data_IF_018646111287
#
_entry.id   IF_018646111287
#
_cell.length_a   1.000
_cell.length_b   1.000
_cell.length_c   1.000
_cell.angle_alpha   90.00
_cell.angle_beta   90.00
_cell.angle_gamma   90.00
#
_symmetry.space_group_name_H-M   'P 1'
#
loop_
_entity.id
_entity.type
_entity.pdbx_description
1 polymer ?
#
# COMPACT_ATOMS: atom_id res chain seq x y z
N UNK A 1 -2.95 37.27 -6.40
CA UNK A 1 -2.43 36.18 -5.84
C UNK A 1 -2.77 34.77 -5.95
N UNK A 2 -1.61 34.24 -7.30
CA UNK A 2 -1.66 33.28 -8.06
C UNK A 2 -1.31 31.74 -7.26
N UNK A 3 -2.54 31.35 -6.67
CA UNK A 3 -2.45 29.89 -6.71
C UNK A 3 -0.85 29.42 -6.40
N UNK A 4 -0.16 28.86 -5.27
CA UNK A 4 0.90 27.47 -5.71
C UNK A 4 0.41 26.69 -6.29
N UNK A 5 -0.22 26.46 -7.52
CA UNK A 5 -0.13 25.22 -8.07
C UNK A 5 1.18 24.22 -7.87
N UNK A 6 1.68 23.18 -7.68
CA UNK A 6 2.78 22.50 -7.45
C UNK A 6 3.36 22.54 -9.14
N UNK A 7 4.48 22.57 -9.17
CA UNK A 7 4.86 22.39 -10.48
C UNK A 7 4.38 20.57 -11.55
N UNK A 8 3.49 21.17 -12.57
CA UNK A 8 3.51 20.06 -12.98
C UNK A 8 4.15 18.70 -13.40
N UNK A 9 5.96 19.15 -13.20
CA UNK A 9 6.86 17.96 -13.35
C UNK A 9 7.27 17.58 -11.91
N UNK A 10 6.56 18.25 -11.15
CA UNK A 10 6.52 17.08 -9.93
C UNK A 10 6.36 15.92 -9.63
N UNK A 11 4.65 16.64 -9.79
CA UNK A 11 3.90 15.64 -10.09
C UNK A 11 4.14 14.42 -10.89
N UNK A 12 4.42 14.96 -12.39
CA UNK A 12 5.00 13.58 -13.14
C UNK A 12 6.31 13.21 -12.54
N UNK A 13 7.07 13.45 -11.54
CA UNK A 13 7.67 12.67 -11.07
C UNK A 13 7.57 11.68 -10.41
N UNK A 14 6.51 12.17 -9.05
CA UNK A 14 5.77 11.28 -8.42
C UNK A 14 5.04 9.93 -8.88
N UNK A 15 4.41 9.92 -9.98
CA UNK A 15 3.98 9.47 -10.85
C UNK A 15 4.90 8.30 -11.52
N UNK A 16 5.96 8.85 -11.92
CA UNK A 16 6.94 8.11 -12.51
C UNK A 16 7.77 6.95 -11.23
N UNK A 17 7.68 7.27 -10.06
CA UNK A 17 8.27 7.16 -8.95
C UNK A 17 7.47 5.78 -8.96
N UNK A 18 6.07 5.65 -8.76
CA UNK A 18 4.85 4.97 -8.68
C UNK A 18 4.85 4.08 -9.53
N UNK A 19 5.14 4.58 -10.71
CA UNK A 19 5.17 3.53 -12.36
C UNK A 19 6.40 2.87 -12.20
N UNK A 20 8.12 3.28 -11.73
CA UNK A 20 9.02 2.26 -11.30
C UNK A 20 8.85 1.21 -10.60
N UNK A 21 7.91 1.64 -9.37
CA UNK A 21 7.59 0.84 -8.33
C UNK A 21 6.65 -0.50 -8.58
N UNK A 22 5.51 -0.07 -9.42
CA UNK A 22 5.23 -1.22 -10.39
C UNK A 22 5.51 -2.18 -11.16
N UNK A 23 6.89 -1.39 -11.95
CA UNK A 23 7.19 -2.14 -12.87
C UNK A 23 8.31 -3.31 -12.47
N UNK A 24 9.34 -2.75 -11.32
CA UNK A 24 9.66 -3.64 -10.28
C UNK A 24 9.15 -4.51 -9.39
N UNK A 25 8.07 -4.39 -8.69
CA UNK A 25 7.05 -5.08 -8.27
C UNK A 25 6.56 -6.52 -9.22
N UNK A 26 6.69 -6.11 -10.11
CA UNK A 26 5.89 -6.75 -11.70
C UNK A 26 7.14 -7.77 -12.00
N UNK A 27 8.48 -7.11 -12.16
CA UNK A 27 9.91 -7.73 -12.64
C UNK A 27 10.78 -8.73 -11.93
N UNK A 28 10.71 -7.94 -10.62
CA UNK A 28 11.26 -9.21 -8.97
C UNK A 28 10.09 -10.08 -9.25
N UNK A 29 10.74 -11.20 -9.37
CA UNK A 29 9.93 -12.58 -9.66
C UNK A 29 8.94 -12.42 -8.18
N UNK A 30 7.76 -12.63 -8.28
CA UNK A 30 6.97 -12.14 -6.95
C UNK A 30 6.49 -13.41 -6.17
N UNK A 31 7.99 -13.77 -5.48
CA UNK A 31 8.27 -14.36 -4.15
C UNK A 31 9.04 -13.35 -3.49
N UNK A 32 8.58 -12.84 -2.41
CA UNK A 32 8.98 -12.51 -1.36
C UNK A 32 9.14 -10.49 -1.48
N UNK A 33 8.25 -9.93 -2.77
CA UNK A 33 8.25 -8.29 -2.22
C UNK A 33 7.93 -8.64 -0.53
N UNK A 34 8.98 -7.85 -0.19
CA UNK A 34 9.22 -7.37 1.55
C UNK A 34 8.16 -6.62 1.94
N UNK A 35 6.90 -7.16 2.18
CA UNK A 35 5.79 -6.21 2.81
C UNK A 35 5.52 -4.93 3.70
N UNK A 36 6.75 -5.01 4.54
CA UNK A 36 7.46 -3.88 4.91
C UNK A 36 7.88 -2.45 4.09
N UNK A 37 8.93 -3.06 2.75
CA UNK A 37 9.29 -2.24 1.75
C UNK A 37 8.19 -1.90 0.99
N UNK A 38 7.68 -2.10 0.54
CA UNK A 38 6.49 -2.39 0.36
C UNK A 38 5.48 -0.66 0.29
N UNK A 39 4.84 -0.68 1.72
CA UNK A 39 4.41 0.00 2.40
C UNK A 39 5.10 0.63 2.61
N UNK A 40 6.32 1.23 3.44
CA UNK A 40 7.32 2.32 3.51
C UNK A 40 7.27 2.87 1.90
N UNK A 41 7.23 2.67 0.77
CA UNK A 41 7.42 3.03 -0.27
C UNK A 41 5.86 3.81 -0.89
N UNK A 42 4.80 2.74 -0.55
CA UNK A 42 3.37 3.65 -1.16
C UNK A 42 2.98 4.65 0.33
N UNK A 43 3.25 4.52 1.42
CA UNK A 43 2.85 5.36 2.47
C UNK A 43 4.08 6.99 1.91
N UNK A 44 4.64 6.78 2.02
CA UNK A 44 6.03 8.02 1.57
C UNK A 44 6.06 8.87 0.25
N UNK A 45 5.05 7.95 -1.04
CA UNK A 45 5.20 8.58 -1.86
C UNK A 45 3.48 9.31 -1.81
N UNK A 46 2.70 8.16 -1.16
CA UNK A 46 1.22 9.07 -0.68
C UNK A 46 1.03 10.38 -0.42
N UNK A 47 2.05 10.50 1.28
CA UNK A 47 2.41 11.13 1.49
C UNK A 47 2.74 12.89 1.06
N UNK A 48 3.92 12.69 -0.05
CA UNK A 48 4.83 13.79 -0.67
C UNK A 48 3.54 13.83 -1.49
N UNK A 49 2.87 13.05 -2.59
CA UNK A 49 1.93 13.52 -3.30
C UNK A 49 0.55 14.41 -2.45
N UNK A 50 -0.10 14.10 -1.48
CA UNK A 50 -0.56 14.48 -0.15
C UNK A 50 -0.32 16.36 -0.06
N UNK A 51 1.08 16.24 0.47
CA UNK A 51 1.83 17.60 0.61
C UNK A 51 2.37 18.48 -0.33
N UNK A 52 1.84 18.39 -1.66
CA UNK A 52 1.96 18.76 -2.84
C UNK A 52 0.79 19.35 -3.54
N UNK A 53 -0.50 18.84 -2.51
CA UNK A 53 -2.09 19.11 -2.97
C UNK A 53 -2.55 18.06 -3.62
N UNK A 54 -2.21 17.25 -3.84
CA UNK A 54 -2.92 16.02 -4.98
C UNK A 54 -3.69 14.99 -3.67
N UNK A 55 -4.40 15.89 -3.19
CA UNK A 55 -5.35 15.08 -2.74
C UNK A 55 -5.85 14.25 -3.24
N UNK A 56 -6.08 12.60 -2.33
CA UNK A 56 -6.84 11.29 -2.42
C UNK A 56 -8.18 11.80 -3.45
N UNK A 57 -9.04 12.70 -3.11
CA UNK A 57 -9.84 13.29 -3.21
C UNK A 57 -9.82 13.50 -5.24
N UNK A 58 -8.78 14.24 -5.31
CA UNK A 58 -8.74 14.28 -6.94
C UNK A 58 -8.00 13.60 -8.13
N UNK A 59 -7.38 12.68 -7.39
CA UNK A 59 -6.32 11.78 -8.35
C UNK A 59 -6.67 10.36 -8.15
N UNK A 60 -7.83 10.00 -6.97
CA UNK A 60 -7.71 8.79 -6.59
C UNK A 60 -7.99 7.96 -7.52
N UNK A 61 -8.79 8.13 -8.87
CA UNK A 61 -8.77 7.58 -9.67
C UNK A 61 -7.77 6.90 -10.64
N UNK A 62 -6.77 7.65 -10.63
CA UNK A 62 -5.24 7.20 -11.07
C UNK A 62 -4.58 6.95 -10.09
N UNK A 63 -4.13 6.98 -9.05
CA UNK A 63 -3.68 6.58 -7.79
C UNK A 63 -3.94 5.44 -7.43
N UNK A 64 -5.15 4.56 -7.56
CA UNK A 64 -6.03 3.30 -7.06
C UNK A 64 -5.37 2.39 -7.75
N UNK A 65 -5.67 2.55 -9.37
CA UNK A 65 -4.87 1.30 -10.12
C UNK A 65 -3.82 1.42 -9.99
N UNK A 66 -2.92 2.02 -9.83
CA UNK A 66 -1.58 2.34 -9.48
C UNK A 66 -1.12 1.30 -8.77
N UNK A 67 -1.72 1.85 -7.26
CA UNK A 67 -1.24 0.72 -6.33
C UNK A 67 -1.67 -0.13 -6.08
N UNK A 68 -2.94 -0.62 -7.25
CA UNK A 68 -3.39 -2.05 -7.16
C UNK A 68 -2.57 -2.92 -7.86
N UNK A 69 -1.66 -2.29 -8.87
CA UNK A 69 -0.58 -2.70 -10.00
C UNK A 69 0.57 -3.28 -9.09
N UNK A 70 0.91 -2.37 -8.44
CA UNK A 70 2.04 -2.17 -7.14
C UNK A 70 2.20 -3.29 -6.17
N UNK A 71 0.75 -4.05 -5.89
CA UNK A 71 0.37 -4.72 -4.66
C UNK A 71 0.70 -6.71 -5.57
N UNK A 72 1.57 -7.68 -5.03
CA UNK A 72 1.34 -8.85 -4.92
C UNK A 72 0.29 -9.38 -4.55
N UNK A 73 0.11 -10.24 -6.30
CA UNK A 73 -1.52 -10.92 -6.25
C UNK A 73 -1.90 -11.72 -5.06
N UNK A 74 -0.99 -12.44 -3.97
CA UNK A 74 -1.42 -12.82 -3.18
C UNK A 74 -2.14 -12.41 -1.98
N UNK A 75 -1.41 -10.99 -1.67
CA UNK A 75 -1.78 -9.81 -0.76
C UNK A 75 -3.34 -9.51 -1.26
N UNK A 76 -3.04 -9.14 -2.66
CA UNK A 76 -4.93 -9.14 -3.58
C UNK A 76 -5.73 -9.83 -3.35
N UNK A 77 -5.68 -10.99 -3.08
CA UNK A 77 -6.71 -11.84 -3.09
C UNK A 77 -6.82 -12.08 -1.67
N UNK A 78 -5.95 -11.81 -0.52
CA UNK A 78 -6.34 -11.54 1.30
C UNK A 78 -7.04 -10.52 0.83
N UNK A 79 -6.75 -9.30 0.06
CA UNK A 79 -7.28 -7.83 0.62
C UNK A 79 -9.21 -8.01 -0.02
N UNK A 80 -8.98 -8.64 -1.20
CA UNK A 80 -10.50 -9.20 -2.03
C UNK A 80 -11.28 -9.73 -1.12
N UNK A 81 -10.85 -10.93 -0.42
CA UNK A 81 -12.01 -12.22 0.07
C UNK A 81 -12.24 -11.13 1.84
N UNK A 82 -11.90 -10.26 2.09
CA UNK A 82 -12.57 -9.54 3.24
C UNK A 82 -14.06 -8.55 2.79
N UNK A 83 -14.84 -9.33 3.47
CA UNK A 83 -16.34 -8.64 2.70
C UNK A 83 -16.58 -7.17 3.09
N UNK A 84 -15.86 -6.44 4.05
CA UNK A 84 -15.72 -5.06 4.76
C UNK A 84 -15.13 -4.28 3.35
N UNK A 85 -14.54 -4.86 2.33
CA UNK A 85 -13.89 -3.80 1.52
C UNK A 85 -15.00 -4.11 0.27
N UNK A 86 -15.84 -5.39 -0.17
CA UNK A 86 -16.01 -5.53 -1.10
C UNK A 86 -18.10 -4.95 -0.84
N UNK A 87 -18.00 -3.88 0.03
CA UNK A 87 -19.37 -3.33 -0.03
C UNK A 87 -19.51 -2.36 -1.30
N UNK A 88 -20.47 -3.12 -2.26
CA UNK A 88 -20.91 -2.64 -3.73
C UNK A 88 -20.68 -1.13 -3.67
N UNK A 89 -21.53 -0.32 -2.51
CA UNK A 89 -21.71 0.75 -1.76
C UNK A 89 -20.21 1.74 -2.47
N UNK A 90 -19.35 1.27 -2.41
CA UNK A 90 -17.91 2.31 -2.50
C UNK A 90 -17.81 2.11 -3.87
N UNK A 91 -18.44 0.60 -5.28
CA UNK A 91 -18.13 1.40 -6.25
C UNK A 91 -19.18 1.80 -7.09
N UNK A 92 -20.60 2.33 -6.04
CA UNK A 92 -21.18 2.85 -6.31
C UNK A 92 -21.10 4.15 -5.89
N UNK A 93 -20.50 4.78 -5.24
CA UNK A 93 -20.53 5.97 -4.46
C UNK A 93 -18.81 6.81 -5.02
N UNK A 94 -18.46 6.13 -5.45
CA UNK A 94 -17.44 6.82 -5.95
C UNK A 94 -16.33 7.21 -4.94
N UNK A 95 -16.49 6.39 -4.14
CA UNK A 95 -15.58 7.23 -2.95
C UNK A 95 -14.12 6.10 -2.71
N UNK A 96 -13.18 6.76 -3.50
CA UNK A 96 -12.53 5.98 -3.71
C UNK A 96 -10.76 6.25 -2.61
N UNK A 97 -11.17 6.97 -1.97
CA UNK A 97 -10.61 7.94 -0.91
C UNK A 97 -10.42 7.02 0.15
N UNK A 98 -11.56 6.70 0.40
CA UNK A 98 -12.21 5.43 1.62
C UNK A 98 -10.82 4.13 1.41
N UNK A 99 -11.01 4.08 -0.24
CA UNK A 99 -10.64 3.28 -0.59
C UNK A 99 -9.11 2.96 -0.45
N UNK A 100 -7.97 4.10 -1.03
CA UNK A 100 -6.67 3.91 -1.03
C UNK A 100 -6.57 3.98 0.65
N UNK A 101 -7.01 4.79 2.01
CA UNK A 101 -6.61 4.85 2.92
C UNK A 101 -6.82 3.21 3.67
N UNK A 102 -7.79 2.78 3.14
CA UNK A 102 -8.17 1.17 3.79
C UNK A 102 -7.31 0.08 2.74
N UNK A 103 -6.75 0.65 1.99
CA UNK A 103 -5.53 -0.07 1.48
C UNK A 103 -4.13 -0.26 2.20
N UNK A 104 -3.78 0.77 2.59
CA UNK A 104 -2.99 1.32 3.30
C UNK A 104 -2.72 0.59 4.50
N UNK A 105 -3.99 1.15 5.30
CA UNK A 105 -4.32 0.24 6.60
C UNK A 105 -4.59 -1.18 6.49
N UNK A 106 -4.61 -2.15 5.65
CA UNK A 106 -4.74 -3.69 4.98
C UNK A 106 -3.27 -3.90 5.56
N UNK A 107 -2.58 -3.16 4.28
CA UNK A 107 -1.22 -3.41 4.36
C UNK A 107 -0.58 -3.70 5.66
N UNK A 108 -0.27 -2.44 6.77
CA UNK A 108 -0.33 -2.18 7.83
C UNK A 108 -0.85 -3.49 9.09
N UNK A 109 -1.73 -4.03 8.84
CA UNK A 109 -2.61 -4.91 9.56
C UNK A 109 -1.47 -6.19 8.86
N UNK A 110 -1.58 -6.50 7.98
CA UNK A 110 -0.62 -7.59 7.29
C UNK A 110 0.78 -7.39 7.73
N UNK A 111 1.89 -6.55 7.84
CA UNK A 111 3.09 -6.27 8.57
C UNK A 111 2.45 -6.58 10.28
N UNK A 112 1.65 -6.15 10.82
CA UNK A 112 1.49 -6.41 12.12
C UNK A 112 1.38 -7.82 12.55
N UNK A 113 0.34 -8.52 11.91
CA UNK A 113 0.21 -9.86 11.39
C UNK A 113 1.51 -10.43 11.18
N UNK A 114 2.30 -10.72 10.62
CA UNK A 114 3.72 -10.75 10.45
C UNK A 114 4.75 -10.75 11.58
N UNK A 115 4.71 -9.54 12.23
CA UNK A 115 5.93 -9.59 13.46
C UNK A 115 5.09 -10.22 14.48
N UNK A 116 3.78 -10.53 14.59
CA UNK A 116 3.13 -11.31 15.76
C UNK A 116 3.38 -12.84 15.71
N UNK A 117 3.74 -13.39 13.94
CA UNK A 117 4.11 -14.53 13.87
C UNK A 117 5.54 -14.65 14.14
N UNK A 118 6.33 -13.71 14.01
CA UNK A 118 8.14 -13.61 14.07
C UNK A 118 7.59 -13.97 15.55
N UNK A 119 7.25 -12.99 16.44
CA UNK A 119 7.20 -13.09 18.24
C UNK A 119 6.82 -14.42 18.59
N UNK A 120 5.80 -15.10 17.91
CA UNK A 120 5.35 -16.20 18.18
C UNK A 120 6.30 -17.28 18.17
N UNK A 121 7.24 -17.24 16.89
CA UNK A 121 8.31 -18.13 16.67
C UNK A 121 9.17 -18.28 17.50
N UNK A 122 9.64 -16.91 17.51
CA UNK A 122 10.66 -16.65 18.56
C UNK A 122 10.31 -16.72 19.62
N UNK A 123 9.43 -16.87 20.60
CA UNK A 123 8.41 -16.87 22.09
C UNK A 123 9.30 -18.65 22.03
N UNK A 124 8.67 -19.37 20.98
CA UNK A 124 8.66 -20.91 21.07
C UNK A 124 10.04 -21.23 21.05
N UNK A 125 10.93 -20.85 20.04
CA UNK A 125 12.16 -20.91 20.70
C UNK A 125 12.89 -21.16 21.82
N UNK A 126 12.50 -19.85 22.70
CA UNK A 126 13.03 -19.42 23.64
C UNK A 126 12.92 -20.74 25.01
N UNK A 127 11.35 -21.08 24.65
CA UNK A 127 10.67 -22.36 25.87
C UNK A 127 11.81 -23.51 25.12
N UNK A 128 12.37 -24.00 24.05
CA UNK A 128 13.05 -25.20 23.49
C UNK A 128 14.40 -25.00 24.10
N UNK A 129 15.07 -23.90 23.86
CA UNK A 129 16.42 -23.49 24.16
C UNK A 129 16.63 -23.89 26.17
N UNK A 130 15.56 -23.58 26.81
CA UNK A 130 15.73 -23.97 28.02
C UNK A 130 15.89 -25.07 28.96
N UNK A 131 15.27 -26.47 27.70
CA UNK A 131 14.71 -28.22 28.33
C UNK A 131 16.26 -28.35 28.19
N UNK A 132 17.72 -27.97 27.39
CA UNK A 132 18.76 -28.78 27.16
C UNK A 132 20.11 -28.77 28.86
#
# INVERSE_FOLDING_TARGET
MTSYEFSPLLIEFYVHELLALVIQNATERRGESNIYYLYDKLESHLRSLESIGLTSEKYEAILFPLLESCIPEELMKVWLRNPTQSSAENELTGDYGNKLKNLLCFLKREIEGEDRLQLAKNGMKFEFSKSI
#
